data_IF_811956650571
#
_entry.id   IF_811956650571
#
_cell.length_a   1.000
_cell.length_b   1.000
_cell.length_c   1.000
_cell.angle_alpha   90.00
_cell.angle_beta   90.00
_cell.angle_gamma   90.00
#
_symmetry.space_group_name_H-M   'P 1'
#
loop_
_entity.id
_entity.type
_entity.pdbx_description
1 polymer ?
#
# COMPACT_ATOMS: atom_id res chain seq x y z
N UNK A 1 -29.85 5.28 -10.87
CA UNK A 1 -29.78 6.45 -10.48
C UNK A 1 -28.92 6.64 -9.94
N UNK A 2 -27.89 7.56 -9.94
CA UNK A 2 -26.56 7.82 -9.05
C UNK A 2 -27.36 8.59 -7.71
N UNK A 3 -26.61 7.45 -6.90
CA UNK A 3 -27.15 7.81 -5.41
C UNK A 3 -26.77 9.31 -5.20
N UNK A 4 -27.28 10.02 -4.04
CA UNK A 4 -26.83 11.14 -3.67
C UNK A 4 -26.03 11.29 -2.61
N UNK A 5 -24.91 12.03 -2.85
CA UNK A 5 -24.25 11.65 -1.49
C UNK A 5 -24.03 13.50 -0.96
N UNK A 6 -23.67 13.52 0.61
CA UNK A 6 -23.57 14.64 1.33
C UNK A 6 -21.72 14.26 1.58
N UNK A 7 -20.63 15.40 1.09
CA UNK A 7 -19.78 14.96 1.36
C UNK A 7 -19.20 15.55 2.65
N UNK A 8 -18.56 15.34 3.62
CA UNK A 8 -18.00 15.65 4.72
C UNK A 8 -16.41 16.29 4.74
N UNK A 9 -16.28 17.32 4.43
CA UNK A 9 -14.60 17.52 3.98
C UNK A 9 -13.84 17.56 5.72
N UNK A 10 -12.72 16.78 5.72
CA UNK A 10 -12.01 17.04 6.67
C UNK A 10 -10.55 17.12 6.48
N UNK A 11 -10.15 17.70 7.89
CA UNK A 11 -8.53 17.28 8.01
C UNK A 11 -8.21 16.15 8.95
N UNK A 12 -7.13 15.12 9.09
CA UNK A 12 -6.65 14.47 9.67
C UNK A 12 -6.09 15.22 11.19
N UNK A 13 -6.11 14.18 12.09
CA UNK A 13 -6.16 14.59 13.59
C UNK A 13 -6.98 16.41 13.80
N UNK A 14 -8.23 16.33 12.97
CA UNK A 14 -8.86 17.75 13.81
C UNK A 14 -10.14 16.98 14.30
N UNK A 15 -10.76 18.52 15.16
CA UNK A 15 -11.84 18.01 15.78
C UNK A 15 -13.20 17.95 15.08
N UNK A 16 -14.34 17.35 15.05
CA UNK A 16 -15.35 17.12 14.40
C UNK A 16 -16.11 17.95 15.00
N UNK A 17 -16.40 19.31 14.68
CA UNK A 17 -17.79 19.90 14.90
C UNK A 17 -19.34 18.81 14.54
N UNK A 18 -19.68 18.57 15.51
CA UNK A 18 -20.98 18.15 15.92
C UNK A 18 -22.41 18.88 15.79
N UNK A 19 -22.29 19.58 14.53
CA UNK A 19 -23.59 20.35 13.69
C UNK A 19 -24.32 19.13 13.61
N UNK A 20 -24.39 17.78 13.19
CA UNK A 20 -25.32 17.25 12.35
C UNK A 20 -25.37 15.68 13.26
N UNK A 21 -26.30 15.10 13.66
CA UNK A 21 -26.68 13.94 14.43
C UNK A 21 -27.15 12.57 14.16
N UNK A 22 -25.66 12.52 12.48
CA UNK A 22 -25.35 11.47 12.39
C UNK A 22 -23.63 10.73 12.62
N UNK A 23 -23.26 11.81 13.67
CA UNK A 23 -21.97 11.47 14.09
C UNK A 23 -22.28 10.39 15.39
N UNK A 24 -23.00 10.84 16.43
CA UNK A 24 -23.37 9.90 17.55
C UNK A 24 -23.83 8.32 16.47
N UNK A 25 -24.43 8.03 15.56
CA UNK A 25 -24.56 6.67 15.10
C UNK A 25 -23.28 5.82 14.78
N UNK A 26 -21.94 6.43 14.07
CA UNK A 26 -21.21 5.88 13.37
C UNK A 26 -20.11 4.84 14.64
N UNK A 27 -19.86 3.86 13.52
CA UNK A 27 -19.02 3.01 14.08
C UNK A 27 -17.41 3.29 14.42
N UNK A 28 -17.45 3.34 16.00
CA UNK A 28 -16.04 3.31 16.24
C UNK A 28 -15.18 2.49 16.79
N UNK A 29 -15.85 1.30 16.17
CA UNK A 29 -15.14 -0.07 16.60
C UNK A 29 -14.31 -0.83 15.08
N UNK A 30 -14.22 -0.07 14.22
CA UNK A 30 -14.16 -0.28 13.31
C UNK A 30 -13.20 0.62 11.85
N UNK A 31 -11.72 0.84 12.95
CA UNK A 31 -11.21 2.06 12.66
C UNK A 31 -10.90 2.82 10.67
N UNK A 32 -10.61 1.84 10.64
CA UNK A 32 -10.23 1.25 8.79
C UNK A 32 -11.17 1.78 8.17
N UNK A 33 -12.56 0.99 8.73
CA UNK A 33 -13.91 1.75 7.87
C UNK A 33 -14.39 3.50 8.14
N UNK A 34 -13.95 4.01 9.04
CA UNK A 34 -14.25 4.81 9.73
C UNK A 34 -13.51 6.29 9.93
N UNK A 35 -12.20 5.66 9.09
CA UNK A 35 -11.37 6.83 8.79
C UNK A 35 -10.38 6.90 10.16
N UNK A 36 -10.74 5.98 11.46
CA UNK A 36 -10.09 6.18 12.70
C UNK A 36 -10.52 7.04 13.41
N UNK A 37 -11.84 7.36 13.31
CA UNK A 37 -12.46 8.60 13.36
C UNK A 37 -12.62 7.83 15.47
N UNK A 38 -12.16 8.73 16.32
CA UNK A 38 -12.70 8.21 17.87
C UNK A 38 -13.02 9.51 18.63
N UNK A 39 -13.31 9.28 19.88
CA UNK A 39 -13.70 9.58 20.61
C UNK A 39 -12.86 10.58 21.94
N UNK A 40 -12.74 11.57 22.16
CA UNK A 40 -11.60 12.23 23.17
C UNK A 40 -11.77 13.42 23.94
N UNK A 41 -12.08 13.07 25.03
CA UNK A 41 -12.65 14.22 25.78
C UNK A 41 -14.03 14.84 25.55
N UNK A 42 -14.90 13.85 25.15
CA UNK A 42 -16.07 13.95 25.07
C UNK A 42 -16.19 14.42 23.63
N UNK A 43 -15.32 14.63 22.52
CA UNK A 43 -15.45 15.41 21.49
C UNK A 43 -14.81 14.17 20.24
N UNK A 44 -15.28 14.28 19.21
CA UNK A 44 -14.84 13.41 18.15
C UNK A 44 -14.11 13.65 17.15
N UNK A 45 -13.11 12.93 16.91
CA UNK A 45 -11.73 13.49 15.76
C UNK A 45 -11.35 12.72 15.28
N UNK A 46 -10.87 13.14 14.04
CA UNK A 46 -10.46 12.46 13.16
C UNK A 46 -8.90 11.61 13.46
N UNK A 47 -8.43 10.80 13.02
CA UNK A 47 -6.86 10.43 13.75
C UNK A 47 -6.01 10.48 11.88
N UNK A 48 -4.74 10.21 12.08
CA UNK A 48 -3.78 10.26 11.12
C UNK A 48 -4.03 9.17 9.84
N UNK A 49 -5.34 9.25 9.36
CA UNK A 49 -6.09 8.81 8.35
C UNK A 49 -6.41 9.28 7.11
N UNK A 50 -6.02 9.69 5.98
CA UNK A 50 -6.55 10.30 4.81
C UNK A 50 -6.93 9.44 3.58
N UNK A 51 -8.20 10.16 3.02
CA UNK A 51 -8.61 9.37 1.79
C UNK A 51 -9.85 9.87 1.33
N UNK A 52 -10.84 8.75 0.85
CA UNK A 52 -12.37 8.82 0.72
C UNK A 52 -13.27 7.90 0.69
N UNK A 53 -13.73 7.95 1.58
CA UNK A 53 -14.99 6.59 2.25
C UNK A 53 -16.30 6.81 2.63
N UNK A 54 -17.00 5.71 2.80
CA UNK A 54 -18.56 6.08 2.94
C UNK A 54 -18.41 6.04 4.72
N UNK A 55 -19.26 6.33 5.67
CA UNK A 55 -19.38 6.48 6.76
C UNK A 55 -20.34 5.07 7.22
N UNK A 56 -20.11 4.20 7.98
CA UNK A 56 -21.31 2.96 8.71
C UNK A 56 -21.66 3.41 9.65
N UNK A 57 -22.74 2.98 10.03
CA UNK A 57 -22.84 2.41 11.55
C UNK A 57 -22.71 1.25 12.07
N UNK A 58 -23.21 1.36 13.39
CA UNK A 58 -22.52 -0.31 14.55
C UNK A 58 -22.95 -1.13 13.51
N UNK A 59 -23.91 -1.25 12.65
CA UNK A 59 -24.20 -2.63 11.75
C UNK A 59 -24.02 -2.87 11.03
N UNK A 60 -22.76 -2.07 10.59
CA UNK A 60 -22.70 -2.16 9.70
C UNK A 60 -22.78 -1.67 7.96
N UNK A 61 -24.08 -0.85 8.25
CA UNK A 61 -24.13 -0.29 7.20
C UNK A 61 -24.29 1.13 6.98
N UNK A 62 -23.52 1.63 5.87
CA UNK A 62 -23.50 3.05 5.45
C UNK A 62 -25.08 4.05 5.82
N UNK A 63 -24.57 4.75 6.33
CA UNK A 63 -25.37 5.69 7.40
C UNK A 63 -25.77 6.90 6.03
N UNK A 64 -27.33 6.83 6.19
CA UNK A 64 -27.77 7.78 5.11
C UNK A 64 -28.91 8.96 5.91
N UNK A 65 -28.91 9.84 4.60
CA UNK A 65 -29.91 11.05 5.27
C UNK A 65 -30.70 11.20 3.94
N UNK A 66 -32.13 10.93 4.12
CA UNK A 66 -33.02 11.04 2.64
C UNK A 66 -32.87 10.62 1.64
N UNK A 67 -32.43 9.40 1.97
CA UNK A 67 -31.44 8.90 0.56
C UNK A 67 -30.39 9.06 0.34
N UNK A 68 -29.51 10.03 0.87
CA UNK A 68 -28.06 10.52 -0.19
C UNK A 68 -26.93 9.29 1.30
N UNK A 69 -26.29 9.29 1.07
CA UNK A 69 -25.00 8.47 1.87
C UNK A 69 -24.68 9.65 2.08
N UNK A 70 -23.89 9.90 3.31
CA UNK A 70 -22.93 10.30 3.97
C UNK A 70 -21.08 9.85 3.90
N UNK A 71 -20.29 10.80 3.04
CA UNK A 71 -19.30 10.39 2.62
C UNK A 71 -17.95 11.52 3.19
N UNK A 72 -17.03 10.81 3.64
CA UNK A 72 -15.93 11.14 4.26
C UNK A 72 -14.97 11.56 3.15
N UNK A 73 -13.90 12.67 2.96
CA UNK A 73 -13.33 12.94 2.54
C UNK A 73 -12.29 13.47 3.22
N UNK A 74 -11.10 12.97 3.65
CA UNK A 74 -10.30 13.23 4.90
C UNK A 74 -8.80 13.44 4.07
N UNK A 75 -8.74 15.34 4.42
CA UNK A 75 -7.24 15.52 4.04
C UNK A 75 -5.51 15.43 4.97
N UNK A 76 -4.52 15.72 4.55
CA UNK A 76 -3.46 15.97 5.53
C UNK A 76 -3.68 17.25 5.97
N UNK A 77 -3.43 17.60 7.38
CA UNK A 77 -3.01 18.79 8.05
C UNK A 77 -2.05 19.30 8.10
N UNK A 78 -0.79 18.97 7.54
CA UNK A 78 0.52 19.15 7.58
C UNK A 78 1.36 19.65 6.32
N UNK A 79 -0.03 19.65 5.61
CA UNK A 79 0.73 20.17 4.03
C UNK A 79 1.16 19.13 2.94
N UNK A 80 1.68 18.27 3.54
CA UNK A 80 2.59 17.60 2.79
C UNK A 80 1.38 16.28 2.03
N UNK A 81 1.82 16.15 1.02
CA UNK A 81 1.08 15.08 0.16
C UNK A 81 1.18 13.51 0.14
N UNK A 82 0.47 13.13 0.73
CA UNK A 82 0.59 11.57 0.89
C UNK A 82 1.16 11.13 -0.33
N UNK A 83 0.82 11.82 -1.80
CA UNK A 83 0.32 10.83 -2.84
C UNK A 83 2.35 11.11 -3.57
N UNK A 84 3.30 12.37 -2.89
CA UNK A 84 4.71 12.10 -3.11
C UNK A 84 5.30 11.45 -2.54
N UNK A 85 4.87 11.30 -1.47
CA UNK A 85 5.02 10.42 0.18
C UNK A 85 5.17 9.28 -0.14
N UNK A 86 4.16 8.29 -0.79
CA UNK A 86 3.97 6.87 -1.78
C UNK A 86 4.81 6.77 -2.85
N UNK A 87 4.71 7.61 -3.37
CA UNK A 87 5.86 7.72 -4.46
C UNK A 87 7.31 7.73 -4.64
N UNK A 88 7.91 8.66 -3.10
CA UNK A 88 8.90 8.12 -2.78
C UNK A 88 9.35 6.72 -1.87
N UNK A 89 8.41 6.26 -0.95
CA UNK A 89 8.34 5.43 -0.58
C UNK A 89 8.66 4.31 -1.00
N UNK A 90 7.55 4.17 -2.35
CA UNK A 90 7.63 2.94 -3.34
C UNK A 90 9.27 2.74 -3.80
N UNK A 91 9.76 3.22 -4.72
CA UNK A 91 11.04 3.76 -5.35
C UNK A 91 12.77 3.04 -4.10
N UNK A 92 12.08 2.91 -3.02
CA UNK A 92 13.11 2.38 -2.05
C UNK A 92 13.16 1.07 -1.92
N UNK A 93 14.58 0.30 -2.42
CA UNK A 93 14.57 -0.83 -2.34
C UNK A 93 14.14 -1.84 -1.41
N UNK A 94 13.55 -1.40 0.11
CA UNK A 94 13.46 -2.01 1.10
C UNK A 94 11.63 -1.81 1.04
N UNK A 95 11.19 -1.55 0.19
CA UNK A 95 9.68 -1.29 0.10
C UNK A 95 8.88 -2.54 0.26
N UNK A 96 10.01 -3.78 -0.36
CA UNK A 96 8.47 -5.40 0.03
C UNK A 96 8.98 -5.32 0.97
N UNK A 97 10.08 -5.05 2.31
CA UNK A 97 10.15 -5.47 3.95
C UNK A 97 9.20 -4.82 4.35
N UNK A 98 9.27 -3.76 4.05
CA UNK A 98 8.21 -2.68 4.60
C UNK A 98 6.72 -3.72 4.77
N UNK A 99 6.17 -3.67 3.25
CA UNK A 99 5.03 -4.65 3.12
C UNK A 99 4.62 -5.72 3.88
N UNK A 100 5.89 -6.48 4.09
CA UNK A 100 5.91 -7.92 4.52
C UNK A 100 5.81 -7.24 6.22
N UNK A 101 6.51 -6.66 6.83
CA UNK A 101 6.33 -6.65 8.19
C UNK A 101 5.03 -6.16 8.60
N UNK A 102 4.42 -4.96 7.73
CA UNK A 102 2.64 -4.53 7.84
C UNK A 102 1.95 -5.44 7.73
N UNK A 103 2.58 -6.68 6.90
CA UNK A 103 1.48 -7.88 6.89
C UNK A 103 1.61 -8.57 8.40
N UNK A 104 2.80 -8.49 9.14
CA UNK A 104 3.28 -9.30 10.13
C UNK A 104 2.73 -8.82 11.68
N UNK A 105 2.54 -7.44 11.77
CA UNK A 105 2.13 -6.46 12.60
C UNK A 105 0.65 -6.68 12.19
N UNK A 106 0.20 -6.95 11.34
CA UNK A 106 -1.57 -6.71 10.40
C UNK A 106 -1.69 -5.10 10.78
N UNK A 107 -0.93 -4.29 10.46
CA UNK A 107 -0.58 -2.73 9.67
C UNK A 107 -1.04 -2.62 8.51
N UNK A 108 -1.80 -1.58 8.16
CA UNK A 108 -1.56 -1.37 6.68
C UNK A 108 -0.99 0.08 6.48
N UNK A 109 -0.24 0.15 5.25
CA UNK A 109 -0.01 1.72 4.55
C UNK A 109 -1.30 2.14 3.50
N UNK A 110 -1.79 1.47 2.73
CA UNK A 110 -3.12 1.53 2.57
C UNK A 110 -4.14 0.96 2.08
N UNK A 111 -5.44 0.88 1.71
CA UNK A 111 -6.34 -0.15 2.01
C UNK A 111 -7.43 0.56 0.83
N UNK A 112 -7.92 -0.20 -0.36
CA UNK A 112 -8.65 0.37 -0.80
C UNK A 112 -9.91 -1.03 -0.88
N UNK A 113 -11.64 -0.66 -0.80
CA UNK A 113 -12.45 -1.29 -0.74
C UNK A 113 -12.92 -1.69 -2.11
N UNK A 114 -12.82 -2.50 -2.21
CA UNK A 114 -12.73 -3.00 -3.83
C UNK A 114 -14.22 -3.58 -3.54
N UNK A 115 -14.73 -4.00 -2.76
CA UNK A 115 -15.72 -4.38 -2.47
C UNK A 115 -17.11 -3.22 -2.43
N UNK A 116 -16.74 -2.67 -1.96
CA UNK A 116 -17.93 -1.24 -2.21
C UNK A 116 -18.34 -0.65 -3.17
N UNK A 117 -19.41 -0.08 -3.52
CA UNK A 117 -19.83 1.03 -4.98
C UNK A 117 -19.08 2.21 -5.08
N UNK A 118 -18.52 2.62 -6.29
CA UNK A 118 -17.69 3.73 -6.25
C UNK A 118 -18.85 5.24 -5.57
N UNK A 119 -18.01 6.19 -5.53
CA UNK A 119 -18.16 7.54 -5.28
C UNK A 119 -18.04 8.10 -6.05
N UNK A 120 -18.93 9.04 -6.64
CA UNK A 120 -19.01 9.99 -7.46
C UNK A 120 -18.34 11.16 -6.49
N UNK A 121 -17.21 11.82 -7.07
CA UNK A 121 -16.68 13.01 -7.02
C UNK A 121 -16.75 14.22 -7.79
N UNK A 122 -17.04 15.45 -7.16
CA UNK A 122 -16.86 17.39 -7.79
C UNK A 122 -16.12 17.77 -8.83
N UNK A 123 -14.64 16.65 -8.22
CA UNK A 123 -13.15 17.56 -8.62
C UNK A 123 -12.09 16.47 -9.32
N UNK A 124 -11.55 16.78 -10.24
CA UNK A 124 -10.65 16.43 -10.30
C UNK A 124 -9.57 15.87 -9.87
N UNK A 125 -9.62 15.38 -8.13
CA UNK A 125 -8.99 14.77 -6.90
C UNK A 125 -8.26 13.44 -7.19
N UNK A 126 -8.69 12.81 -8.45
CA UNK A 126 -8.86 11.35 -8.98
C UNK A 126 -7.91 10.82 -9.25
N UNK A 127 -6.97 11.92 -10.26
CA UNK A 127 -5.68 11.08 -11.18
C UNK A 127 -4.89 9.99 -10.49
N UNK A 128 -4.82 10.89 -9.12
CA UNK A 128 -4.04 10.17 -8.31
C UNK A 128 -4.44 8.77 -7.75
N UNK A 129 -5.61 8.56 -7.37
CA UNK A 129 -5.91 6.91 -6.98
C UNK A 129 -5.80 6.42 -7.99
N UNK A 130 -5.69 5.97 -9.35
CA UNK A 130 -5.57 5.48 -10.19
C UNK A 130 -4.15 4.68 -10.09
N UNK A 131 -2.73 5.64 -9.33
CA UNK A 131 -2.30 4.93 -8.63
C UNK A 131 -1.93 4.02 -7.35
N UNK A 132 -3.03 4.71 -6.37
CA UNK A 132 -2.93 3.77 -5.90
C UNK A 132 -4.01 1.76 -6.13
N UNK A 133 -4.60 2.35 -7.23
CA UNK A 133 -5.30 1.06 -7.88
C UNK A 133 -3.76 0.40 -8.36
N UNK A 134 -3.17 0.79 -9.04
CA UNK A 134 -1.95 0.42 -9.83
C UNK A 134 -1.59 -0.59 -8.71
N UNK A 135 -0.49 0.19 -7.87
CA UNK A 135 0.20 -0.46 -6.95
C UNK A 135 -0.36 -1.66 -6.28
N UNK A 136 -1.77 -1.32 -5.83
CA UNK A 136 -2.26 -2.53 -5.33
C UNK A 136 -2.50 -3.50 -6.32
N UNK A 137 -2.74 -3.60 -7.58
CA UNK A 137 -3.03 -4.63 -8.40
C UNK A 137 -1.48 -5.34 -8.89
N UNK A 138 -0.22 -4.63 -8.88
CA UNK A 138 0.86 -4.92 -8.87
C UNK A 138 1.23 -5.47 -7.83
N UNK A 139 1.56 -5.55 -7.15
CA UNK A 139 1.60 -6.08 -5.74
C UNK A 139 0.99 -7.48 -5.30
N UNK A 140 -0.59 -7.69 -5.81
CA UNK A 140 -1.44 -9.10 -5.73
C UNK A 140 -1.01 -9.56 -7.18
N UNK A 141 -0.65 -8.92 -8.41
CA UNK A 141 -0.28 -9.54 -9.67
C UNK A 141 1.65 -10.14 -9.08
N UNK A 142 2.25 -9.81 -8.72
CA UNK A 142 3.17 -10.32 -8.53
C UNK A 142 3.37 -11.46 -7.58
N UNK A 143 2.35 -11.08 -6.17
CA UNK A 143 2.48 -12.43 -5.51
C UNK A 143 1.38 -13.73 -5.84
N UNK A 144 0.73 -13.66 -6.87
CA UNK A 144 0.54 -14.44 -7.54
C UNK A 144 1.11 -15.06 -8.79
N UNK A 145 1.92 -14.07 -9.06
CA UNK A 145 3.00 -14.94 -10.21
C UNK A 145 4.19 -15.54 -9.50
N UNK A 146 4.83 -15.10 -8.00
CA UNK A 146 5.21 -16.39 -6.90
C UNK A 146 4.47 -17.37 -6.92
N UNK A 147 3.81 -17.42 -6.63
CA UNK A 147 2.61 -18.50 -6.61
C UNK A 147 2.30 -19.84 -7.52
N UNK A 148 2.19 -19.02 -8.94
CA UNK A 148 2.04 -19.58 -10.09
C UNK A 148 0.98 -19.05 -10.86
N UNK A 149 0.87 -19.61 -12.03
CA UNK A 149 0.18 -19.28 -12.93
C UNK A 149 -0.92 -20.45 -12.92
N UNK A 150 -2.31 -20.28 -12.79
CA UNK A 150 -3.33 -21.13 -13.15
C UNK A 150 -3.44 -21.95 -14.49
N UNK A 151 -3.35 -23.13 -14.89
CA UNK A 151 -3.49 -24.03 -15.72
C UNK A 151 -4.77 -24.33 -16.24
N UNK A 152 -5.22 -24.42 -16.97
CA UNK A 152 -6.57 -25.01 -17.55
C UNK A 152 -6.47 -26.05 -18.89
N UNK A 153 -6.93 -26.80 -18.62
CA UNK A 153 -7.83 -27.86 -19.73
C UNK A 153 -8.06 -27.03 -20.99
N UNK A 154 -8.24 -26.62 -22.14
CA UNK A 154 -9.06 -25.81 -23.27
C UNK A 154 -8.74 -26.59 -24.54
N UNK A 155 -9.90 -26.78 -25.17
CA UNK A 155 -10.22 -27.59 -26.37
C UNK A 155 -9.77 -26.75 -27.70
N UNK A 156 -8.88 -27.38 -28.12
CA UNK A 156 -8.10 -26.33 -29.58
C UNK A 156 -8.75 -27.13 -30.89
N UNK A 157 -8.89 -26.05 -31.32
CA UNK A 157 -9.16 -26.65 -33.05
C UNK A 157 -7.80 -25.67 -33.73
N UNK A 158 -7.11 -26.82 -34.91
CA UNK A 158 -5.92 -25.71 -35.21
C UNK A 158 -5.95 -26.87 -36.47
N UNK A 159 -5.48 -26.30 -37.88
CA UNK A 159 -5.13 -26.55 -38.61
C UNK A 159 -3.65 -27.04 -38.91
N UNK A 160 -2.99 -27.84 -38.84
CA UNK A 160 -1.14 -28.19 -38.47
C UNK A 160 -1.05 -28.63 -40.40
N UNK A 161 0.60 -28.04 -40.55
CA UNK A 161 0.78 -29.01 -41.56
C UNK A 161 2.01 -29.30 -41.33
N UNK A 162 1.90 -30.28 -41.64
CA UNK A 162 2.41 -31.98 -42.14
C UNK A 162 3.11 -32.28 -40.31
N UNK A 163 1.80 -32.27 -39.30
CA UNK A 163 1.56 -32.80 -37.95
C UNK A 163 0.48 -32.94 -37.49
N UNK A 164 0.02 -34.20 -36.85
CA UNK A 164 -0.90 -34.28 -36.04
C UNK A 164 -0.82 -34.18 -34.98
N UNK A 165 -1.85 -33.33 -33.98
CA UNK A 165 -2.11 -33.49 -32.89
C UNK A 165 -3.50 -33.63 -32.17
N UNK A 166 -3.71 -34.91 -31.23
CA UNK A 166 -5.12 -35.30 -30.65
C UNK A 166 -5.59 -35.93 -31.86
N UNK A 167 -7.14 -35.59 -31.92
CA UNK A 167 -7.97 -36.64 -33.09
C UNK A 167 -8.06 -35.57 -33.97
N UNK A 168 -8.30 -35.90 -35.64
CA UNK A 168 -8.79 -34.84 -36.90
C UNK A 168 -9.89 -35.00 -36.40
N UNK A 169 -10.95 -33.86 -37.17
CA UNK A 169 -11.75 -33.77 -36.84
C UNK A 169 -12.14 -33.56 -38.56
N UNK A 170 -12.64 -34.90 -39.43
CA UNK A 170 -12.70 -35.63 -40.04
C UNK A 170 -13.94 -34.68 -41.43
N UNK A 171 -14.59 -34.25 -40.76
CA UNK A 171 -15.55 -33.34 -41.42
C UNK A 171 -14.75 -31.37 -41.98
N UNK A 172 -14.19 -31.24 -40.25
CA UNK A 172 -13.53 -29.69 -40.60
C UNK A 172 -12.27 -30.34 -42.01
N UNK A 173 -11.74 -31.58 -42.39
CA UNK A 173 -10.31 -31.56 -42.19
C UNK A 173 -10.67 -32.05 -43.95
N UNK A 174 -12.01 -32.53 -44.30
CA UNK A 174 -12.04 -32.75 -45.39
C UNK A 174 -12.76 -31.58 -45.89
N UNK A 175 -13.91 -31.08 -45.60
CA UNK A 175 -13.58 -28.93 -46.01
C UNK A 175 -12.98 -28.54 -46.33
N UNK A 176 -11.73 -28.34 -45.55
CA UNK A 176 -10.80 -27.03 -45.33
C UNK A 176 -9.34 -27.70 -46.09
N UNK A 177 -9.13 -29.07 -46.52
CA UNK A 177 -7.80 -29.40 -46.56
C UNK A 177 -8.07 -30.80 -47.86
N UNK A 178 -8.86 -31.82 -47.63
CA UNK A 178 -8.86 -32.64 -48.72
C UNK A 178 -9.32 -31.93 -50.25
N UNK A 179 -10.67 -31.51 -49.70
CA UNK A 179 -11.29 -30.41 -50.64
C UNK A 179 -10.87 -29.49 -52.02
N UNK A 180 -9.84 -29.26 -51.25
CA UNK A 180 -8.76 -28.37 -51.56
C UNK A 180 -7.28 -28.78 -52.07
N UNK A 181 -7.27 -30.63 -51.98
CA UNK A 181 -5.80 -31.10 -52.58
C UNK A 181 -4.79 -30.90 -51.34
N UNK A 182 -4.90 -30.04 -50.57
CA UNK A 182 -3.85 -30.35 -49.14
C UNK A 182 -4.05 -31.40 -48.18
N UNK A 183 -3.43 -32.10 -48.87
CA UNK A 183 -2.92 -33.60 -48.26
C UNK A 183 -1.59 -33.36 -46.88
N UNK A 184 -0.90 -32.53 -47.12
CA UNK A 184 -0.41 -31.86 -46.02
C UNK A 184 -0.56 -31.27 -44.74
N UNK A 185 -2.39 -30.80 -44.79
CA UNK A 185 -2.67 -30.41 -43.83
C UNK A 185 -3.52 -31.40 -42.95
N UNK A 186 -4.02 -31.23 -41.70
CA UNK A 186 -4.86 -31.89 -40.44
C UNK A 186 -5.38 -31.30 -39.95
N UNK A 187 -6.65 -30.80 -39.54
CA UNK A 187 -7.64 -29.97 -38.52
C UNK A 187 -7.78 -30.86 -37.68
N UNK A 188 -6.82 -30.73 -36.41
CA UNK A 188 -6.96 -31.25 -35.59
C UNK A 188 -7.80 -30.50 -34.54
N UNK A 189 -7.77 -31.27 -33.67
CA UNK A 189 -8.51 -31.14 -32.21
C UNK A 189 -8.31 -31.96 -30.96
N UNK A 190 -7.69 -31.35 -30.11
CA UNK A 190 -7.03 -31.49 -28.88
C UNK A 190 -7.65 -30.89 -27.70
N UNK A 191 -7.04 -31.47 -26.40
CA UNK A 191 -6.89 -30.68 -25.01
C UNK A 191 -5.39 -30.18 -25.22
N UNK A 192 -5.34 -29.03 -25.01
CA UNK A 192 -4.13 -28.31 -23.96
C UNK A 192 -4.39 -28.07 -22.38
N UNK A 193 -3.31 -28.44 -22.26
CA UNK A 193 -2.90 -27.92 -20.51
C UNK A 193 -2.14 -26.69 -20.49
N UNK A 194 -3.02 -25.65 -20.67
CA UNK A 194 -1.98 -24.14 -20.67
C UNK A 194 -2.01 -23.09 -19.88
N UNK A 195 -1.38 -21.81 -19.76
CA UNK A 195 -1.77 -20.70 -18.90
C UNK A 195 -2.40 -19.96 -19.42
N UNK A 196 -2.42 -19.93 -20.89
CA UNK A 196 -3.58 -19.53 -21.77
C UNK A 196 -4.65 -19.25 -21.57
N UNK A 197 -5.59 -18.61 -20.43
CA UNK A 197 -6.68 -19.32 -20.12
C UNK A 197 -7.17 -17.54 -19.90
N UNK A 198 -8.48 -17.63 -19.89
CA UNK A 198 -8.90 -16.53 -19.77
C UNK A 198 -8.94 -15.07 -18.25
N UNK A 199 -8.32 -16.06 -17.25
CA UNK A 199 -8.07 -15.37 -15.75
C UNK A 199 -7.29 -14.60 -15.86
N UNK A 200 -6.03 -15.28 -16.53
CA UNK A 200 -4.24 -14.92 -16.90
C UNK A 200 -4.34 -14.30 -18.47
N UNK A 201 -5.36 -13.95 -18.93
CA UNK A 201 -5.52 -12.91 -20.07
C UNK A 201 -6.10 -12.09 -19.36
N UNK A 202 -6.92 -11.81 -18.80
CA UNK A 202 -7.69 -10.25 -17.87
C UNK A 202 -6.17 -9.26 -17.16
N UNK A 203 -5.52 -10.83 -16.12
CA UNK A 203 -4.49 -10.25 -15.73
C UNK A 203 -3.45 -9.67 -16.38
N UNK A 204 -3.19 -10.43 -17.73
CA UNK A 204 -2.39 -9.85 -18.35
C UNK A 204 -2.69 -8.53 -19.16
N UNK A 205 -3.81 -8.00 -19.34
CA UNK A 205 -4.17 -6.64 -19.82
C UNK A 205 -4.28 -5.84 -18.97
N UNK A 206 -4.51 -6.25 -17.90
CA UNK A 206 -4.35 -5.50 -16.69
C UNK A 206 -3.44 -4.24 -15.65
N UNK A 207 -2.42 -5.68 -16.41
CA UNK A 207 -0.72 -5.87 -15.99
C UNK A 207 -0.10 -4.21 -17.09
N UNK A 208 -0.38 -4.69 -18.72
CA UNK A 208 -0.03 -3.92 -19.56
C UNK A 208 -0.69 -2.17 -19.40
N UNK A 209 -1.61 -2.26 -18.60
CA UNK A 209 -2.62 -1.27 -18.34
C UNK A 209 -1.95 0.03 -17.00
N UNK A 210 -1.51 -1.23 -15.90
CA UNK A 210 -0.88 -0.79 -15.01
C UNK A 210 0.93 -0.56 -15.58
N UNK A 211 1.34 -1.11 -16.53
CA UNK A 211 2.61 -0.87 -16.66
C UNK A 211 2.40 0.26 -17.40
N UNK A 212 1.60 0.80 -18.21
CA UNK A 212 1.56 2.80 -18.65
C UNK A 212 1.34 3.57 -17.93
N UNK A 213 0.71 2.83 -16.37
CA UNK A 213 0.67 4.28 -15.70
C UNK A 213 1.56 4.53 -15.05
N UNK A 214 2.40 3.44 -14.32
CA UNK A 214 3.45 3.24 -13.64
C UNK A 214 4.76 3.80 -14.01
N UNK A 215 4.73 3.80 -15.63
CA UNK A 215 5.95 3.87 -15.99
C UNK A 215 5.83 5.57 -16.38
N UNK A 216 5.01 6.35 -16.12
CA UNK A 216 4.77 8.04 -16.13
C UNK A 216 5.31 8.62 -14.98
N UNK A 217 5.32 7.84 -13.64
CA UNK A 217 5.72 8.41 -12.65
C UNK A 217 7.36 7.82 -11.57
N UNK A 218 7.52 6.61 -12.23
CA UNK A 218 8.44 5.74 -11.92
C UNK A 218 9.70 5.67 -12.64
N UNK A 219 10.84 5.37 -12.39
CA UNK A 219 11.97 5.13 -12.72
C UNK A 219 12.45 4.21 -13.47
N UNK A 220 12.85 3.68 -14.80
CA UNK A 220 13.29 2.34 -15.29
C UNK A 220 13.63 1.21 -13.98
N UNK A 221 14.49 2.02 -13.38
CA UNK A 221 15.61 1.17 -12.21
C UNK A 221 14.92 0.89 -10.79
N UNK A 222 13.52 1.43 -10.87
CA UNK A 222 12.98 1.32 -9.93
C UNK A 222 12.76 -0.45 -9.13
N UNK A 223 12.18 -0.26 -7.86
CA UNK A 223 11.97 -2.16 -7.58
C UNK A 223 10.57 -1.75 -7.98
N UNK A 224 9.78 -1.23 -8.06
CA UNK A 224 8.31 -1.26 -9.36
C UNK A 224 8.59 -1.86 -10.55
N UNK A 225 9.58 -1.42 -11.16
CA UNK A 225 10.35 -1.82 -12.53
C UNK A 225 10.15 -3.06 -12.35
N UNK A 226 11.10 -3.47 -11.52
CA UNK A 226 11.57 -4.80 -11.56
C UNK A 226 10.65 -6.03 -11.35
N UNK A 227 9.51 -5.57 -10.40
CA UNK A 227 8.24 -6.23 -10.25
C UNK A 227 7.23 -6.09 -11.53
N UNK A 228 7.12 -5.38 -12.07
CA UNK A 228 6.47 -5.27 -13.08
C UNK A 228 7.25 -6.56 -14.37
N UNK A 229 8.50 -6.25 -14.60
CA UNK A 229 9.18 -6.99 -15.46
C UNK A 229 8.97 -8.63 -14.91
N UNK A 230 9.42 -8.75 -13.68
CA UNK A 230 8.80 -9.80 -13.09
C UNK A 230 7.59 -10.69 -13.55
N UNK A 231 6.79 -9.83 -13.51
CA UNK A 231 5.28 -10.28 -13.90
C UNK A 231 5.07 -10.00 -15.17
N UNK A 232 5.73 -9.74 -16.15
CA UNK A 232 5.32 -9.63 -18.13
C UNK A 232 6.08 -10.80 -18.02
N UNK A 233 7.32 -11.12 -17.42
CA UNK A 233 7.86 -12.80 -17.84
C UNK A 233 7.59 -13.58 -17.53
N UNK A 234 6.69 -13.71 -16.07
CA UNK A 234 5.92 -14.82 -15.72
C UNK A 234 5.03 -15.40 -17.20
N UNK A 235 3.94 -14.05 -17.43
CA UNK A 235 2.89 -14.06 -18.23
C UNK A 235 3.47 -14.13 -19.46
N UNK A 236 4.41 -14.10 -20.09
CA UNK A 236 4.58 -14.27 -20.99
C UNK A 236 4.25 -15.22 -22.32
N UNK A 237 3.60 -16.38 -21.91
CA UNK A 237 3.10 -17.69 -22.92
C UNK A 237 1.54 -17.03 -22.96
N UNK A 238 1.07 -15.75 -22.24
CA UNK A 238 -0.18 -15.85 -21.83
C UNK A 238 -0.65 -15.16 -23.17
N UNK A 239 -1.65 -15.29 -24.14
CA UNK A 239 -1.82 -14.64 -25.11
C UNK A 239 -2.25 -12.63 -24.83
N UNK A 240 -1.99 -11.67 -25.77
CA UNK A 240 -2.71 -10.50 -25.91
C UNK A 240 -4.10 -10.38 -25.57
N UNK A 241 -5.32 -9.92 -25.28
CA UNK A 241 -6.68 -10.02 -25.67
C UNK A 241 -7.43 -8.58 -24.90
N UNK A 242 -8.29 -8.02 -25.83
CA UNK A 242 -8.86 -7.33 -25.18
C UNK A 242 -9.88 -7.41 -24.54
N UNK A 243 -10.28 -7.30 -23.30
CA UNK A 243 -11.12 -7.59 -22.25
C UNK A 243 -12.34 -6.73 -22.14
N UNK A 244 -13.76 -7.33 -22.33
CA UNK A 244 -14.68 -7.37 -22.44
C UNK A 244 -15.51 -7.44 -20.98
N UNK A 245 -16.58 -6.75 -20.96
CA UNK A 245 -17.15 -7.24 -19.34
C UNK A 245 -17.42 -8.55 -19.17
N UNK A 246 -17.87 -9.15 -20.80
CA UNK A 246 -18.20 -10.60 -20.68
C UNK A 246 -17.34 -11.98 -20.31
N UNK A 247 -16.22 -11.43 -20.87
CA UNK A 247 -15.28 -11.92 -20.39
C UNK A 247 -14.83 -12.00 -18.42
N UNK A 248 -15.17 -11.16 -18.05
CA UNK A 248 -15.41 -11.25 -16.24
C UNK A 248 -16.02 -12.32 -15.64
N UNK A 249 -17.20 -12.29 -16.95
CA UNK A 249 -18.63 -13.63 -16.50
C UNK A 249 -18.21 -14.95 -16.29
N UNK A 250 -17.09 -15.42 -17.34
CA UNK A 250 -16.63 -16.49 -17.64
C UNK A 250 -15.08 -16.89 -16.06
N UNK A 251 -15.30 -15.86 -15.64
CA UNK A 251 -13.95 -16.28 -14.36
C UNK A 251 -14.36 -17.78 -13.91
N UNK A 252 -13.87 -18.12 -13.76
CA UNK A 252 -13.83 -19.85 -12.48
C UNK A 252 -12.30 -19.79 -12.17
N UNK A 253 -12.89 -19.03 -10.46
CA UNK A 253 -11.84 -19.00 -9.39
C UNK A 253 -12.36 -19.76 -8.62
N UNK A 254 -11.92 -21.35 -8.00
CA UNK A 254 -12.68 -22.09 -6.60
C UNK A 254 -11.40 -23.26 -6.48
N UNK A 255 -11.67 -23.13 -5.79
CA UNK A 255 -10.83 -24.03 -4.78
C UNK A 255 -9.38 -23.76 -4.50
N UNK A 256 -8.24 -24.49 -5.27
CA UNK A 256 -6.84 -23.97 -5.21
C UNK A 256 -6.58 -22.92 -5.60
N UNK A 257 -7.44 -22.35 -6.67
CA UNK A 257 -7.04 -21.03 -7.21
C UNK A 257 -7.73 -19.65 -6.90
N UNK A 258 -8.23 -20.14 -5.22
CA UNK A 258 -9.03 -19.19 -4.87
C UNK A 258 -7.96 -17.37 -4.55
N UNK A 259 -7.24 -17.43 -5.04
CA UNK A 259 -6.07 -16.71 -4.73
C UNK A 259 -5.87 -15.64 -5.79
N UNK A 260 -6.99 -15.58 -6.64
CA UNK A 260 -7.24 -14.84 -8.17
C UNK A 260 -8.06 -14.48 -7.98
N UNK A 261 -9.39 -14.35 -6.78
CA UNK A 261 -10.36 -13.60 -7.05
C UNK A 261 -9.98 -11.95 -6.07
N UNK A 262 -9.29 -11.60 -5.52
CA UNK A 262 -8.27 -10.59 -5.26
C UNK A 262 -7.89 -10.27 -6.47
N UNK A 263 -6.99 -10.45 -7.34
CA UNK A 263 -6.54 -9.91 -8.64
C UNK A 263 -7.15 -9.38 -9.44
N UNK A 264 -8.39 -10.52 -9.78
CA UNK A 264 -9.20 -10.02 -11.15
C UNK A 264 -10.05 -8.87 -10.58
N UNK A 265 -10.73 -8.56 -9.12
CA UNK A 265 -11.32 -7.76 -8.52
C UNK A 265 -10.22 -6.73 -8.82
N UNK A 266 -9.49 -6.22 -8.59
CA UNK A 266 -8.14 -5.31 -8.53
C UNK A 266 -8.16 -5.02 -10.35
N UNK A 267 -8.04 -6.26 -11.16
CA UNK A 267 -7.78 -5.97 -12.62
C UNK A 267 -9.07 -5.51 -13.29
N UNK A 268 -9.82 -5.97 -12.80
CA UNK A 268 -11.37 -5.12 -13.13
C UNK A 268 -11.46 -3.21 -12.76
N UNK A 269 -10.57 -3.24 -11.81
CA UNK A 269 -10.71 -1.64 -11.53
C UNK A 269 -9.82 -0.77 -12.01
N UNK A 270 -8.40 -1.79 -12.13
CA UNK A 270 -7.41 -0.88 -13.11
C UNK A 270 -7.98 -0.98 -14.71
N UNK A 271 -8.77 -2.05 -15.61
CA UNK A 271 -9.21 -2.10 -16.79
C UNK A 271 -10.46 -0.74 -17.28
N UNK A 272 -10.97 0.23 -15.66
CA UNK A 272 -12.07 0.86 -15.45
C UNK A 272 -13.43 0.53 -15.63
N UNK A 273 -13.29 -1.14 -15.70
CA UNK A 273 -14.41 -1.59 -16.29
C UNK A 273 -15.68 -1.67 -14.78
N UNK A 274 -14.94 -1.36 -13.36
CA UNK A 274 -15.96 -1.16 -12.19
C UNK A 274 -16.59 0.50 -12.48
N UNK A 275 -16.17 1.04 -13.64
CA UNK A 275 -16.50 2.65 -13.63
C UNK A 275 -17.56 2.56 -14.98
N UNK A 276 -17.45 1.55 -15.63
CA UNK A 276 -18.81 1.62 -16.68
C UNK A 276 -19.97 1.92 -16.67
N UNK A 277 -20.52 0.96 -16.04
CA UNK A 277 -21.86 1.13 -15.04
C UNK A 277 -22.38 2.36 -14.80
N UNK A 278 -21.62 3.16 -14.01
CA UNK A 278 -21.97 4.71 -13.59
C UNK A 278 -21.64 5.40 -14.75
N UNK A 279 -20.85 5.35 -15.72
CA UNK A 279 -20.48 6.40 -16.22
C UNK A 279 -21.72 6.30 -17.49
N UNK A 280 -22.27 5.25 -17.72
CA UNK A 280 -23.24 5.21 -19.15
C UNK A 280 -24.56 5.44 -18.70
N UNK A 281 -24.97 6.09 -17.12
CA UNK A 281 -26.19 6.27 -16.50
C UNK A 281 -25.82 7.99 -16.60
N UNK A 282 -24.86 8.63 -16.88
CA UNK A 282 -24.95 10.24 -16.84
C UNK A 282 -25.50 10.89 -18.65
N UNK A 283 -26.77 11.75 -18.34
CA UNK A 283 -27.49 11.96 -19.61
C UNK A 283 -26.20 13.61 -20.18
N UNK A 284 -26.06 13.50 -21.41
CA UNK A 284 -25.40 14.22 -21.83
C UNK A 284 -26.22 15.82 -21.72
N UNK A 285 -24.62 16.49 -21.03
CA UNK A 285 -25.04 18.14 -20.71
C UNK A 285 -24.55 18.48 -19.51
N UNK A 286 -24.19 17.13 -18.63
CA UNK A 286 -24.35 17.28 -16.94
C UNK A 286 -22.44 17.42 -16.63
N UNK A 287 -21.88 18.33 -15.58
CA UNK A 287 -20.52 17.92 -15.36
C UNK A 287 -20.01 16.94 -15.14
N UNK A 288 -19.19 16.25 -16.19
CA UNK A 288 -18.72 14.80 -15.77
C UNK A 288 -18.20 14.56 -14.24
N UNK A 289 -18.88 13.61 -13.93
CA UNK A 289 -18.55 13.29 -12.47
C UNK A 289 -17.68 12.09 -12.23
N UNK A 290 -16.47 12.42 -11.55
CA UNK A 290 -15.22 11.70 -11.47
C UNK A 290 -15.45 10.84 -10.31
N UNK A 291 -15.02 9.54 -10.61
CA UNK A 291 -15.73 8.47 -9.68
C UNK A 291 -14.30 7.82 -9.17
N UNK A 292 -14.51 7.37 -7.74
CA UNK A 292 -13.37 6.92 -7.02
C UNK A 292 -13.83 5.46 -6.28
N UNK A 293 -12.84 4.71 -6.18
CA UNK A 293 -13.00 3.57 -5.29
C UNK A 293 -12.75 3.73 -3.75
N UNK A 294 -13.89 3.78 -2.71
CA UNK A 294 -13.10 4.13 -1.23
C UNK A 294 -11.94 3.93 -1.37
N UNK A 295 -10.77 4.63 -0.15
CA UNK A 295 -9.63 3.95 0.03
C UNK A 295 -8.90 5.16 1.13
N UNK A 296 -8.17 4.27 2.02
CA UNK A 296 -7.86 5.10 2.98
C UNK A 296 -6.18 4.87 3.38
N UNK A 297 -5.11 5.86 3.53
CA UNK A 297 -3.72 5.58 3.79
C UNK A 297 -3.64 6.52 5.38
N UNK A 298 -3.06 5.54 5.71
CA UNK A 298 -2.60 5.50 7.03
C UNK A 298 -1.04 6.01 7.16
N UNK A 299 -1.44 7.36 7.25
CA UNK A 299 -0.52 8.56 7.54
C UNK A 299 0.76 8.18 8.48
N UNK A 300 0.32 7.66 9.59
CA UNK A 300 1.65 7.44 10.46
C UNK A 300 2.57 6.67 9.99
N UNK A 301 2.42 5.38 9.31
CA UNK A 301 2.78 4.18 8.46
C UNK A 301 3.55 4.84 7.30
N UNK A 302 2.75 5.92 6.97
CA UNK A 302 3.29 6.52 5.39
C UNK A 302 4.44 7.15 5.34
N UNK A 303 4.10 7.99 6.72
CA UNK A 303 5.50 9.09 7.47
C UNK A 303 6.72 7.88 7.84
N UNK A 304 6.47 7.47 8.45
CA UNK A 304 7.76 6.14 9.44
C UNK A 304 8.64 5.86 7.75
N UNK A 305 7.92 5.17 6.61
CA UNK A 305 8.50 4.77 5.75
C UNK A 305 9.03 5.77 4.94
N UNK A 306 7.89 7.19 4.58
CA UNK A 306 9.17 8.27 4.19
C UNK A 306 10.22 8.66 4.70
N UNK A 307 10.30 9.28 5.89
CA UNK A 307 11.35 9.41 7.01
C UNK A 307 12.62 8.51 6.53
N UNK A 308 12.34 6.72 6.69
CA UNK A 308 13.97 6.27 6.33
C UNK A 308 14.45 6.39 5.00
N UNK A 309 12.93 6.49 4.02
CA UNK A 309 13.50 6.30 2.69
C UNK A 309 14.48 7.94 2.62
N UNK A 310 14.31 8.77 3.10
CA UNK A 310 14.56 10.12 3.21
C UNK A 310 15.92 10.52 3.26
N UNK A 311 16.03 9.89 4.90
CA UNK A 311 17.44 9.80 5.57
C UNK A 311 18.28 8.38 4.87
N UNK A 312 17.73 7.64 4.40
CA UNK A 312 18.98 6.62 3.73
C UNK A 312 18.73 7.43 2.11
N UNK A 313 18.24 8.39 1.63
CA UNK A 313 19.27 9.14 0.27
C UNK A 313 20.01 10.52 0.80
N UNK A 314 19.81 10.73 1.89
CA UNK A 314 20.55 11.88 2.44
C UNK A 314 21.87 11.22 2.91
N UNK A 315 21.88 10.53 3.68
CA UNK A 315 23.24 10.74 4.53
C UNK A 315 24.05 9.90 3.42
N UNK A 316 25.22 10.36 3.76
CA UNK A 316 26.49 9.41 2.57
C UNK A 316 26.57 8.40 3.36
N UNK A 317 25.96 6.90 2.19
CA UNK A 317 26.15 6.08 2.25
C UNK A 317 27.90 5.24 2.87
N UNK A 318 28.77 5.76 2.84
CA UNK A 318 30.07 5.35 2.88
C UNK A 318 30.45 5.58 3.91
N UNK A 319 29.82 6.45 4.82
CA UNK A 319 30.24 6.36 6.42
C UNK A 319 28.90 6.24 7.15
N UNK A 320 27.56 6.11 6.32
CA UNK A 320 26.32 5.78 7.56
C UNK A 320 25.73 4.95 6.72
N UNK A 321 25.05 4.10 7.57
CA UNK A 321 23.47 3.27 7.10
C UNK A 321 22.76 2.96 7.90
N UNK A 322 21.32 2.88 7.80
CA UNK A 322 20.53 2.26 8.47
C UNK A 322 19.88 1.04 8.44
N UNK A 323 20.33 0.46 9.63
CA UNK A 323 19.24 -0.80 10.21
C UNK A 323 18.16 -1.04 9.63
N UNK A 324 18.09 -2.40 8.91
CA UNK A 324 16.72 -2.85 8.48
C UNK A 324 15.66 -2.37 9.49
N UNK A 325 14.54 -2.38 8.94
CA UNK A 325 13.13 -1.61 9.63
C UNK A 325 12.77 -2.65 10.80
N UNK A 326 13.31 -3.85 10.00
CA UNK A 326 12.85 -5.10 10.97
C UNK A 326 13.71 -5.08 12.05
N UNK A 327 14.76 -4.55 12.41
CA UNK A 327 15.77 -4.96 13.38
C UNK A 327 15.30 -4.78 14.52
N UNK A 328 15.44 -5.81 15.59
CA UNK A 328 15.02 -6.19 16.73
C UNK A 328 15.97 -5.82 17.90
N UNK A 329 15.94 -4.63 18.70
CA UNK A 329 17.14 -4.75 20.29
C UNK A 329 16.28 -5.26 20.96
N UNK A 330 16.65 -6.09 21.41
CA UNK A 330 16.41 -7.19 22.40
C UNK A 330 16.62 -6.83 24.28
N UNK A 331 15.93 -7.01 25.05
CA UNK A 331 16.21 -6.40 26.17
C UNK A 331 17.27 -7.32 27.06
N UNK A 332 17.83 -8.24 26.82
CA UNK A 332 18.06 -9.21 27.61
C UNK A 332 18.97 -10.45 26.36
N UNK A 333 20.30 -10.03 26.62
CA UNK A 333 21.66 -11.03 25.89
C UNK A 333 21.57 -12.20 26.55
N UNK A 334 21.10 -13.16 25.70
CA UNK A 334 21.65 -14.41 26.38
C UNK A 334 20.54 -15.77 26.93
N UNK A 335 19.21 -15.29 26.86
CA UNK A 335 18.01 -16.05 27.37
C UNK A 335 17.46 -16.60 25.95
N UNK A 336 17.71 -17.78 25.57
CA UNK A 336 17.22 -19.13 24.28
C UNK A 336 15.70 -19.02 25.00
N UNK A 337 14.88 -19.08 23.72
CA UNK A 337 13.13 -19.60 23.42
C UNK A 337 13.26 -20.85 24.73
N UNK A 338 14.24 -21.61 24.64
CA UNK A 338 13.64 -22.56 25.49
C UNK A 338 13.76 -21.99 27.01
N UNK A 339 15.15 -21.35 26.98
CA UNK A 339 14.90 -21.23 29.13
C UNK A 339 13.77 -20.41 29.49
N UNK A 340 13.03 -19.49 28.07
CA UNK A 340 12.19 -18.75 28.48
C UNK A 340 10.88 -19.51 28.75
N UNK A 341 10.81 -20.14 27.90
CA UNK A 341 9.58 -21.63 28.02
C UNK A 341 9.48 -22.13 29.83
N UNK A 342 10.78 -22.39 29.77
CA UNK A 342 11.27 -23.78 31.37
C UNK A 342 10.79 -22.32 32.81
N UNK A 343 10.92 -21.11 32.04
CA UNK A 343 10.90 -19.85 33.26
C UNK A 343 9.57 -19.50 33.02
N UNK A 344 8.66 -19.73 32.65
CA UNK A 344 7.33 -19.19 32.50
C UNK A 344 7.53 -17.80 32.17
N UNK A 345 8.34 -17.22 31.49
CA UNK A 345 8.55 -15.80 31.04
C UNK A 345 8.36 -15.61 29.85
N UNK A 346 7.25 -15.37 29.24
CA UNK A 346 6.78 -14.76 28.37
C UNK A 346 7.34 -13.83 27.07
N UNK A 347 9.20 -13.37 27.99
CA UNK A 347 9.11 -11.72 27.53
C UNK A 347 10.20 -11.54 26.02
N UNK A 348 9.38 -11.84 25.12
CA UNK A 348 10.40 -11.08 23.80
C UNK A 348 9.95 -9.97 24.14
N UNK A 349 10.65 -9.47 25.50
CA UNK A 349 10.50 -7.93 25.17
C UNK A 349 11.86 -7.39 24.03
N UNK A 350 11.64 -6.72 23.34
CA UNK A 350 12.32 -6.10 22.11
C UNK A 350 11.54 -4.74 21.63
N UNK A 351 12.08 -3.76 21.38
CA UNK A 351 11.94 -3.05 20.77
C UNK A 351 12.87 -2.57 19.15
N UNK A 352 11.80 -1.74 18.26
CA UNK A 352 12.10 -1.43 17.03
C UNK A 352 12.21 -0.30 16.57
N UNK A 353 13.79 0.39 16.89
CA UNK A 353 13.54 1.89 16.10
C UNK A 353 13.07 1.45 15.05
N UNK A 354 12.24 3.16 14.62
CA UNK A 354 11.80 3.18 13.34
C UNK A 354 13.22 3.73 12.66
N UNK A 355 14.25 4.28 12.78
CA UNK A 355 15.84 4.66 12.34
C UNK A 355 16.44 4.78 13.41
N UNK A 356 17.56 3.61 13.21
CA UNK A 356 19.03 3.70 13.48
C UNK A 356 19.85 3.76 12.99
N UNK A 357 20.43 4.74 12.60
CA UNK A 357 21.83 5.25 11.95
C UNK A 357 22.89 4.60 12.69
N UNK A 358 23.97 4.11 11.87
CA UNK A 358 25.05 3.20 12.47
C UNK A 358 26.47 3.65 11.23
N UNK A 359 27.58 3.57 12.00
CA UNK A 359 28.62 3.60 11.39
C UNK A 359 28.56 2.83 10.38
N UNK A 360 29.32 2.91 9.11
CA UNK A 360 28.87 1.86 7.75
C UNK A 360 30.02 0.90 8.03
N UNK A 361 31.28 1.71 8.36
CA UNK A 361 32.30 0.65 8.85
C UNK A 361 32.82 -0.72 9.96
N UNK A 362 31.57 -0.19 10.97
CA UNK A 362 32.17 -0.42 12.34
C UNK A 362 30.75 -1.20 12.54
N UNK A 363 29.88 -0.96 11.99
CA UNK A 363 28.14 -1.16 12.34
C UNK A 363 27.96 -0.57 13.58
N UNK A 364 28.55 -0.11 14.23
CA UNK A 364 28.34 0.88 15.65
C UNK A 364 26.77 1.82 15.28
N UNK A 365 26.29 2.11 16.03
CA UNK A 365 24.78 2.82 16.57
C UNK A 365 25.54 4.30 16.61
N UNK A 366 24.97 5.08 15.89
CA UNK A 366 25.64 6.27 15.93
C UNK A 366 24.29 7.31 16.74
N UNK A 367 23.10 6.73 15.84
CA UNK A 367 22.27 7.61 16.60
C UNK A 367 20.65 7.22 15.97
N UNK A 368 19.95 7.59 17.23
CA UNK A 368 18.22 6.51 16.93
C UNK A 368 17.34 7.75 16.81
N UNK A 369 16.62 7.36 16.25
CA UNK A 369 15.70 8.60 16.07
C UNK A 369 14.08 7.70 15.77
N UNK A 370 12.97 8.05 16.33
CA UNK A 370 11.94 7.68 16.19
C UNK A 370 10.47 9.07 15.48
N UNK A 371 10.11 8.28 14.26
CA UNK A 371 9.20 9.08 13.22
C UNK A 371 7.61 9.60 14.00
N UNK A 372 7.29 10.63 14.03
CA UNK A 372 5.83 10.99 14.80
C UNK A 372 5.49 11.24 13.58
N UNK A 373 4.09 10.94 13.24
CA UNK A 373 2.70 11.49 12.69
C UNK A 373 1.63 12.18 13.71
N UNK A 374 2.07 12.83 14.18
CA UNK A 374 0.80 13.31 15.47
C UNK A 374 0.60 15.23 15.47
N UNK A 375 -0.78 15.70 15.97
CA UNK A 375 -0.73 16.99 16.12
C UNK A 375 -0.28 17.43 17.10
N UNK A 376 -0.09 18.78 16.66
CA UNK A 376 0.97 20.08 17.64
C UNK A 376 3.10 19.57 17.47
N UNK A 377 2.84 18.50 17.00
CA UNK A 377 4.31 18.07 16.51
C UNK A 377 5.09 17.51 17.94
N UNK A 378 4.24 17.50 19.04
CA UNK A 378 4.62 17.37 20.43
C UNK A 378 4.58 15.23 20.66
N UNK A 379 5.86 15.13 21.64
CA UNK A 379 5.70 14.10 22.01
C UNK A 379 4.62 13.67 23.26
N UNK A 380 4.06 12.58 23.39
CA UNK A 380 3.78 12.22 24.68
C UNK A 380 5.04 11.48 25.56
N UNK A 381 4.46 11.47 27.02
CA UNK A 381 4.54 10.75 27.92
C UNK A 381 5.64 9.34 27.29
N UNK A 382 4.57 8.72 26.32
CA UNK A 382 5.00 7.33 26.14
C UNK A 382 6.30 7.45 25.18
N UNK A 383 6.07 8.21 23.89
CA UNK A 383 7.03 8.54 23.25
C UNK A 383 8.63 8.81 23.57
N UNK A 384 8.62 9.88 24.88
CA UNK A 384 9.84 9.87 25.84
C UNK A 384 10.45 8.90 26.04
N UNK A 385 9.71 7.82 26.80
CA UNK A 385 9.56 6.48 27.68
C UNK A 385 10.75 5.44 26.20
N UNK A 386 10.08 5.26 24.92
CA UNK A 386 10.26 4.32 23.81
C UNK A 386 12.07 4.75 23.61
N UNK A 387 11.90 6.40 23.37
CA UNK A 387 13.06 6.77 23.30
C UNK A 387 14.15 6.64 24.18
N UNK A 388 14.28 7.29 25.00
CA UNK A 388 14.82 6.47 26.12
C UNK A 388 15.18 5.12 26.39
N UNK A 389 14.33 3.72 26.15
CA UNK A 389 14.62 2.53 25.82
C UNK A 389 15.99 2.19 25.24
N UNK A 390 15.50 3.28 23.45
CA UNK A 390 16.54 3.00 22.52
C UNK A 390 17.95 3.28 23.06
N UNK A 391 17.78 4.62 23.25
CA UNK A 391 18.98 5.00 24.13
C UNK A 391 20.06 4.12 25.09
N UNK A 392 19.45 3.45 25.82
CA UNK A 392 20.23 2.47 26.94
C UNK A 392 20.09 1.14 26.45
N UNK A 393 19.44 0.67 25.47
CA UNK A 393 19.57 -0.76 24.97
C UNK A 393 20.82 -0.51 23.37
N UNK A 394 20.82 1.02 23.03
CA UNK A 394 21.92 1.14 21.87
C UNK A 394 23.30 1.79 22.26
N UNK A 395 23.28 2.72 23.76
CA UNK A 395 23.95 3.23 23.76
C UNK A 395 24.75 4.76 23.14
N UNK A 396 23.71 5.06 22.17
CA UNK A 396 24.00 6.50 21.47
C UNK A 396 23.72 7.37 22.06
N UNK A 397 24.40 8.49 22.00
CA UNK A 397 24.18 9.96 22.48
C UNK A 397 24.18 10.71 21.81
N UNK A 398 23.17 10.84 20.84
CA UNK A 398 22.02 10.88 19.59
C UNK A 398 20.57 10.37 19.37
N UNK A 399 19.59 11.38 20.25
CA UNK A 399 18.36 10.34 19.71
C UNK A 399 17.28 11.76 19.33
N UNK A 400 16.25 11.79 19.27
CA UNK A 400 14.97 12.48 19.04
C UNK A 400 14.07 12.07 18.39
N UNK A 401 13.08 12.95 17.83
CA UNK A 401 11.65 12.85 16.80
C UNK A 401 12.11 13.07 15.57
N UNK A 402 11.45 12.84 14.59
CA UNK A 402 11.09 13.75 13.40
C UNK A 402 9.47 13.25 13.01
N UNK A 403 9.55 14.87 12.84
CA UNK A 403 7.89 15.24 13.06
C UNK A 403 7.45 15.85 11.66
N UNK A 404 6.27 15.66 10.53
CA UNK A 404 5.86 16.56 9.69
C UNK A 404 5.74 18.19 9.68
N UNK A 405 6.67 18.88 8.81
CA UNK A 405 6.55 20.29 8.60
C UNK A 405 6.41 20.64 7.33
N UNK A 406 5.88 22.17 7.17
CA UNK A 406 6.10 22.91 5.96
C UNK A 406 7.67 22.91 5.19
N UNK A 407 8.71 22.85 6.62
CA UNK A 407 10.29 23.39 6.26
C UNK A 407 10.24 22.18 6.77
N UNK A 408 11.88 21.73 5.96
CA UNK A 408 13.10 21.23 6.85
C UNK A 408 13.66 22.30 7.92
N UNK A 409 13.87 21.75 8.85
CA UNK A 409 14.32 21.96 10.13
C UNK A 409 14.44 21.66 11.38
N UNK A 410 15.66 21.64 11.72
CA UNK A 410 16.47 21.07 12.82
C UNK A 410 16.44 21.63 14.17
N UNK A 411 16.08 20.84 15.46
CA UNK A 411 16.18 21.61 16.65
C UNK A 411 16.84 20.91 17.37
N UNK A 412 17.93 21.01 18.07
CA UNK A 412 18.78 20.57 19.08
C UNK A 412 18.49 21.28 20.21
N UNK A 413 18.77 19.90 21.47
CA UNK A 413 18.49 20.24 22.98
C UNK A 413 19.26 19.39 23.55
N UNK A 414 19.63 19.84 24.56
CA UNK A 414 20.44 19.29 25.36
C UNK A 414 19.73 18.59 26.44
N UNK A 415 19.71 17.70 26.77
CA UNK A 415 19.51 17.07 28.11
C UNK A 415 20.22 17.31 29.40
N UNK A 416 19.24 18.20 30.06
CA UNK A 416 19.50 18.86 31.52
C UNK A 416 19.36 18.02 32.64
N UNK A 417 19.95 17.57 33.67
CA UNK A 417 20.29 16.52 34.33
C UNK A 417 19.65 17.51 35.90
N UNK A 418 18.51 17.31 36.22
CA UNK A 418 18.16 17.92 37.57
C UNK A 418 18.55 16.99 38.64
N UNK A 419 18.98 15.90 38.15
CA UNK A 419 19.91 14.82 39.38
C UNK A 419 19.20 13.67 39.65
N UNK A 420 18.78 13.10 38.79
CA UNK A 420 17.79 11.63 38.87
C UNK A 420 17.97 10.58 37.79
N UNK A 421 18.91 10.76 36.83
CA UNK A 421 19.42 9.67 35.84
C UNK A 421 20.84 9.23 35.61
N UNK A 422 20.97 7.92 36.72
CA UNK A 422 22.21 7.53 36.80
C UNK A 422 22.87 7.36 34.82
N UNK A 423 22.50 7.39 34.16
CA UNK A 423 23.02 7.97 32.43
C UNK A 423 23.89 9.32 33.12
N UNK A 424 25.27 9.29 32.63
CA UNK A 424 25.33 11.11 31.88
C UNK A 424 25.04 11.19 31.07
N UNK A 425 23.79 12.09 31.66
CA UNK A 425 22.78 12.49 30.37
C UNK A 425 23.55 13.89 29.70
N UNK A 426 24.73 14.67 30.53
CA UNK A 426 24.98 15.77 29.50
C UNK A 426 26.29 15.10 28.55
N UNK A 427 25.95 13.70 28.13
CA UNK A 427 26.20 13.71 26.51
C UNK A 427 25.54 13.32 25.60
N UNK A 428 24.00 12.99 26.40
CA UNK A 428 23.15 13.09 25.01
C UNK A 428 22.35 13.99 24.60
N UNK A 429 22.11 14.17 23.31
CA UNK A 429 21.93 15.40 22.75
C UNK A 429 20.76 14.50 22.03
N UNK A 430 19.56 15.52 22.37
CA UNK A 430 18.51 15.42 21.95
C UNK A 430 17.66 16.23 20.43
N UNK A 431 17.13 15.64 19.22
CA UNK A 431 16.97 16.65 18.33
C UNK A 431 15.60 16.48 17.93
N UNK A 432 15.26 17.44 17.12
CA UNK A 432 13.50 17.55 16.55
C UNK A 432 13.97 17.95 15.32
N UNK A 433 13.55 17.19 14.71
CA UNK A 433 13.43 17.49 13.49
C UNK A 433 12.24 17.68 12.27
N UNK A 434 11.90 18.52 12.04
CA UNK A 434 11.17 18.71 11.35
C UNK A 434 11.42 18.28 9.85
N UNK A 435 10.25 17.64 9.24
CA UNK A 435 10.74 16.95 7.79
C UNK A 435 9.31 17.86 7.01
N UNK A 436 9.94 18.61 5.88
CA UNK A 436 8.71 19.15 4.82
C UNK A 436 9.07 18.77 3.70
N UNK A 437 7.72 19.00 2.84
CA UNK A 437 7.78 18.83 1.28
C UNK A 437 9.32 19.12 0.66
N UNK A 438 9.71 19.78 0.97
CA UNK A 438 11.22 20.35 0.73
C UNK A 438 12.32 19.81 1.03
N UNK A 439 12.99 18.68 0.97
CA UNK A 439 14.57 18.37 1.65
C UNK A 439 15.47 19.16 1.98
N UNK A 440 16.12 19.40 3.20
CA UNK A 440 17.08 20.38 2.61
C UNK A 440 18.33 19.30 3.70
N UNK A 441 18.97 18.77 3.03
CA UNK A 441 19.54 17.78 3.31
C UNK A 441 20.94 18.35 4.20
N UNK A 442 21.11 19.41 4.42
CA UNK A 442 21.82 20.03 5.27
C UNK A 442 21.65 19.97 6.73
N UNK A 443 20.09 20.33 6.78
CA UNK A 443 20.00 20.37 8.52
C UNK A 443 20.05 19.25 8.43
N UNK A 444 19.64 18.08 7.87
CA UNK A 444 19.82 16.48 7.90
C UNK A 444 20.87 15.91 8.79
N UNK A 445 21.88 15.98 7.83
CA UNK A 445 22.98 15.77 8.13
C UNK A 445 23.52 16.76 9.67
N UNK A 446 23.20 17.85 10.27
CA UNK A 446 23.24 18.63 11.17
C UNK A 446 22.69 17.30 12.46
N UNK A 447 22.33 16.46 12.22
CA UNK A 447 22.33 15.49 13.60
C UNK A 447 23.33 14.86 13.73
N UNK A 448 23.81 14.42 12.71
CA UNK A 448 25.25 13.73 12.91
C UNK A 448 26.45 14.32 13.30
N UNK A 449 26.40 15.59 13.18
CA UNK A 449 27.47 16.85 13.73
C UNK A 449 27.78 16.82 15.09
#
# INVERSE_FOLDING_TARGET
>A
MAKRIIPHILNDWSQIEENDGFWGKINLFQPELNFGIHQYNNNLWTSGMVGVGRVFDINGNPITDNGAEHILIVSSSYGMDPWEMLECVMQDEEYEDYIQELKDDKKFLFKIFYDQDVIPLEQETDSKAELLYAISFLNACYSLCKKGLKKSLIYKNENYTAKLRGKIDVTRNMKLNTARGRSDKFFCKYIDFTEDNIENQIIKAALLRCKNLLREKFELNSAISTRVTFCMNALRKVSKKKISTSDYKMVEVNGLYSYYKPVIQQAKAISGQKFHSYMNNESEGKKKNVYTIPYVINMETLFEFYTRTVLKNVLPSDKYSLKKYSHRLFLQKGITKAEDAERGIHLMHYCIPDLLICDSQTDKPIAVLDAKYKPDNKPVRADSHQILSYVLLTGVSKCGFIFPGIDTKLKKMKCTNDGYLPINADNVNYYELLLGNTIDSEEIKKILD
#
